data_IF_055326826627
#
_entry.id   IF_055326826627
#
_cell.length_a   1.000
_cell.length_b   1.000
_cell.length_c   1.000
_cell.angle_alpha   90.00
_cell.angle_beta   90.00
_cell.angle_gamma   90.00
#
_symmetry.space_group_name_H-M   'P 1'
#
loop_
_entity.id
_entity.type
_entity.pdbx_description
1 polymer ?
#
# COMPACT_ATOMS: atom_id res chain seq x y z
N UNK A 1 62.72 -43.22 42.82
CA UNK A 1 61.71 -43.09 44.39
C UNK A 1 60.59 -43.44 43.80
N UNK A 2 59.43 -43.66 44.30
CA UNK A 2 57.99 -43.45 43.71
C UNK A 2 57.08 -42.45 43.58
N UNK A 3 55.80 -42.92 43.85
CA UNK A 3 54.87 -43.22 42.86
C UNK A 3 53.42 -42.38 42.36
N UNK A 4 52.92 -42.69 40.80
CA UNK A 4 51.27 -43.05 41.50
C UNK A 4 50.20 -41.63 41.25
N UNK A 5 49.36 -42.11 40.30
CA UNK A 5 47.87 -41.82 40.24
C UNK A 5 47.46 -40.44 40.17
N UNK A 6 46.82 -40.34 38.72
CA UNK A 6 45.41 -40.31 38.67
C UNK A 6 45.42 -39.06 37.34
N UNK A 7 43.74 -39.57 36.32
CA UNK A 7 43.11 -39.16 35.62
C UNK A 7 42.99 -37.51 35.98
N UNK A 8 42.53 -36.45 35.14
CA UNK A 8 41.54 -35.70 34.92
C UNK A 8 41.78 -35.02 33.01
N UNK A 9 40.92 -35.83 32.46
CA UNK A 9 40.59 -35.47 31.09
C UNK A 9 39.51 -34.07 31.75
N UNK A 10 40.13 -32.89 31.19
CA UNK A 10 38.91 -31.81 31.03
C UNK A 10 39.49 -31.24 29.40
N UNK A 11 37.94 -31.48 28.85
CA UNK A 11 37.86 -31.70 27.19
C UNK A 11 37.65 -30.03 27.08
N UNK A 12 38.08 -29.12 26.33
CA UNK A 12 37.65 -28.45 25.96
C UNK A 12 38.07 -27.92 24.28
N UNK A 13 37.52 -28.96 23.50
CA UNK A 13 38.01 -28.71 22.23
C UNK A 13 36.98 -27.92 21.52
N UNK A 14 36.76 -27.29 20.72
CA UNK A 14 36.60 -26.49 19.37
C UNK A 14 35.70 -27.41 18.72
N UNK A 15 34.51 -26.89 18.75
CA UNK A 15 33.77 -27.49 17.35
C UNK A 15 32.32 -26.13 17.00
N UNK A 16 32.64 -25.66 16.24
CA UNK A 16 31.37 -25.15 15.34
C UNK A 16 29.92 -25.28 15.09
N UNK A 17 28.93 -24.69 15.92
CA UNK A 17 28.10 -25.12 16.00
C UNK A 17 27.18 -25.25 14.78
N UNK A 18 26.66 -26.42 14.73
CA UNK A 18 25.81 -26.97 14.29
C UNK A 18 24.56 -26.23 13.36
N UNK A 19 25.06 -25.62 12.03
CA UNK A 19 23.46 -24.93 11.47
C UNK A 19 22.05 -25.88 11.78
N UNK A 20 21.60 -25.32 12.82
CA UNK A 20 20.32 -26.00 13.31
C UNK A 20 18.91 -26.08 11.88
N UNK A 21 19.28 -27.29 11.33
CA UNK A 21 17.81 -27.76 10.94
C UNK A 21 16.42 -26.94 11.58
N UNK A 22 15.74 -26.48 10.68
CA UNK A 22 14.57 -25.97 11.75
C UNK A 22 13.69 -27.05 11.45
N UNK A 23 13.10 -27.03 12.78
CA UNK A 23 12.16 -28.42 13.09
C UNK A 23 11.17 -28.16 12.08
N UNK A 24 10.96 -28.93 11.10
CA UNK A 24 9.67 -29.49 10.22
C UNK A 24 8.35 -29.90 11.36
N UNK A 25 7.00 -29.35 11.26
CA UNK A 25 6.23 -29.41 11.94
C UNK A 25 6.03 -28.87 13.82
N UNK A 26 6.62 -27.29 13.28
CA UNK A 26 6.14 -26.77 14.40
C UNK A 26 4.28 -26.60 14.19
N UNK A 27 3.44 -27.18 15.33
CA UNK A 27 2.28 -26.99 15.38
C UNK A 27 2.03 -25.57 15.02
N UNK A 28 1.28 -25.21 13.82
CA UNK A 28 0.87 -23.72 13.70
C UNK A 28 -0.23 -23.72 15.15
N UNK A 29 0.71 -22.60 15.68
CA UNK A 29 -0.22 -21.96 16.61
C UNK A 29 -1.15 -21.28 16.37
N UNK A 30 -2.83 -21.21 16.23
CA UNK A 30 -3.79 -21.27 16.16
C UNK A 30 -3.68 -19.22 16.02
N UNK A 31 -4.25 -19.37 14.38
CA UNK A 31 -3.83 -18.02 14.34
C UNK A 31 -4.72 -17.36 15.08
N UNK A 32 -4.32 -16.38 15.83
CA UNK A 32 -5.12 -15.04 16.58
C UNK A 32 -6.39 -14.68 15.50
N UNK A 33 -7.55 -14.53 16.46
CA UNK A 33 -8.69 -13.98 15.95
C UNK A 33 -8.15 -12.49 15.04
N UNK A 34 -7.28 -11.92 15.26
CA UNK A 34 -6.66 -10.65 15.41
C UNK A 34 -7.93 -9.28 15.33
N UNK A 35 -7.79 -8.49 15.25
CA UNK A 35 -8.98 -6.94 14.99
C UNK A 35 -9.70 -7.30 13.28
N UNK A 36 -10.39 -7.05 13.76
CA UNK A 36 -11.34 -6.87 12.02
C UNK A 36 -10.67 -5.64 11.32
N UNK A 37 -10.15 -4.90 11.55
CA UNK A 37 -9.61 -3.81 10.69
C UNK A 37 -8.64 -3.16 11.67
N UNK A 38 -7.12 -3.90 11.35
CA UNK A 38 -5.45 -3.75 11.40
C UNK A 38 -4.96 -1.87 10.60
N UNK A 39 -4.73 -1.30 12.02
CA UNK A 39 -4.21 -0.02 11.79
C UNK A 39 -3.03 0.31 12.12
N UNK A 40 -1.91 0.29 11.39
CA UNK A 40 -0.39 0.72 11.60
C UNK A 40 -0.11 1.63 11.28
N UNK A 41 0.36 2.71 12.25
CA UNK A 41 0.80 4.11 11.92
C UNK A 41 1.85 4.05 11.63
N UNK A 42 3.26 3.90 11.98
CA UNK A 42 4.37 3.74 12.25
C UNK A 42 5.10 1.90 12.01
N UNK A 43 6.00 1.68 10.86
CA UNK A 43 6.80 0.86 11.08
C UNK A 43 7.31 0.13 12.30
N UNK A 44 8.34 1.02 12.42
CA UNK A 44 9.26 0.45 13.87
C UNK A 44 8.35 0.58 15.20
N UNK A 45 7.00 1.24 15.43
CA UNK A 45 6.19 1.12 16.53
C UNK A 45 5.07 0.04 16.15
N UNK A 46 4.71 -0.04 15.28
CA UNK A 46 3.23 -0.91 14.74
C UNK A 46 3.48 -1.71 14.49
N UNK A 47 4.78 -2.36 14.03
CA UNK A 47 4.73 -3.50 12.80
C UNK A 47 5.87 -4.14 13.71
N UNK A 48 6.93 -3.62 13.69
CA UNK A 48 7.86 -4.57 14.33
C UNK A 48 7.58 -5.63 15.62
N UNK A 49 7.97 -6.69 15.18
CA UNK A 49 7.42 -7.70 16.64
C UNK A 49 5.91 -8.01 16.91
N UNK A 50 5.07 -7.08 16.27
CA UNK A 50 3.55 -6.48 16.74
C UNK A 50 2.58 -6.91 15.98
N UNK A 51 2.48 -7.10 14.85
CA UNK A 51 1.92 -7.25 13.83
C UNK A 51 0.74 -8.66 13.52
N UNK A 52 1.80 -9.58 13.94
CA UNK A 52 0.81 -10.98 14.56
C UNK A 52 -0.30 -10.84 15.31
N UNK A 53 0.17 -9.86 16.74
CA UNK A 53 -1.09 -9.65 17.60
C UNK A 53 -2.78 -9.41 16.82
N UNK A 54 -2.26 -8.06 16.01
CA UNK A 54 -3.30 -7.49 15.22
C UNK A 54 -3.89 -8.63 14.21
N UNK A 55 -2.85 -8.54 13.13
CA UNK A 55 -3.45 -9.61 12.23
C UNK A 55 -3.79 -11.02 12.79
N UNK A 56 -5.14 -11.27 12.00
CA UNK A 56 -5.29 -12.74 11.94
C UNK A 56 -6.71 -13.14 11.58
N UNK A 57 -7.42 -13.99 11.78
CA UNK A 57 -8.05 -14.88 11.10
C UNK A 57 -9.35 -14.30 10.93
N UNK A 58 -10.03 -13.06 11.90
CA UNK A 58 -10.89 -12.39 11.68
C UNK A 58 -11.03 -11.24 11.13
N UNK A 59 -9.59 -10.29 10.30
CA UNK A 59 -9.28 -9.51 9.96
C UNK A 59 -9.09 -9.40 8.73
N UNK A 60 -10.44 -8.07 8.19
CA UNK A 60 -10.75 -8.05 7.01
C UNK A 60 -9.98 -6.69 6.27
N UNK A 61 -9.33 -5.73 6.86
CA UNK A 61 -9.06 -4.44 6.68
C UNK A 61 -7.70 -4.41 7.35
N UNK A 62 -6.93 -4.21 6.15
CA UNK A 62 -5.22 -3.61 6.49
C UNK A 62 -4.90 -2.17 6.12
N UNK A 63 -5.02 -1.57 7.43
CA UNK A 63 -4.38 -0.06 6.93
C UNK A 63 -3.18 0.51 7.32
N UNK A 64 -2.53 1.27 6.61
CA UNK A 64 -1.06 1.99 6.59
C UNK A 64 -1.26 3.52 7.01
N UNK A 65 -0.81 3.71 8.04
CA UNK A 65 -1.12 5.47 8.10
C UNK A 65 -0.03 6.25 7.78
N UNK A 66 0.30 7.39 6.68
CA UNK A 66 1.33 8.11 6.41
C UNK A 66 2.81 8.46 7.19
N UNK A 67 2.77 8.27 8.30
CA UNK A 67 4.53 7.90 8.25
C UNK A 67 4.97 6.34 8.37
N UNK A 68 4.01 5.55 7.91
CA UNK A 68 4.37 4.06 7.41
C UNK A 68 5.01 3.80 5.93
N UNK A 69 6.12 3.24 5.87
CA UNK A 69 6.92 2.81 4.97
C UNK A 69 6.31 2.05 4.46
N UNK A 70 5.66 1.62 3.73
CA UNK A 70 5.05 0.58 3.43
C UNK A 70 6.19 -0.45 1.92
N UNK A 71 6.39 -1.65 2.45
CA UNK A 71 7.42 -2.46 1.49
C UNK A 71 7.23 -3.78 1.40
N UNK A 72 7.63 -4.69 -0.04
CA UNK A 72 7.54 -5.91 -0.66
C UNK A 72 7.31 -6.54 0.98
N UNK A 73 8.58 -6.20 1.68
CA UNK A 73 8.65 -7.63 2.79
C UNK A 73 7.48 -7.30 4.16
N UNK A 74 6.53 -6.46 3.96
CA UNK A 74 5.70 -6.55 4.90
C UNK A 74 4.50 -6.90 4.40
N UNK A 75 4.26 -7.03 2.73
CA UNK A 75 3.48 -7.64 2.27
C UNK A 75 3.51 -9.12 2.39
N UNK A 76 4.94 -9.53 2.04
CA UNK A 76 5.71 -11.27 2.66
C UNK A 76 5.05 -11.77 3.96
N UNK A 77 5.17 -10.97 4.72
CA UNK A 77 4.71 -11.03 5.87
C UNK A 77 3.35 -11.56 6.01
N UNK A 78 2.72 -10.68 5.53
CA UNK A 78 1.25 -10.78 5.50
C UNK A 78 0.82 -12.29 4.83
N UNK A 79 1.32 -12.24 3.58
CA UNK A 79 1.20 -13.29 2.85
C UNK A 79 1.61 -14.81 3.84
N UNK A 80 3.05 -15.12 4.72
CA UNK A 80 3.36 -15.53 5.44
C UNK A 80 2.52 -16.36 6.83
N UNK A 81 1.29 -15.42 7.21
CA UNK A 81 0.02 -15.63 8.25
C UNK A 81 -0.88 -16.29 7.35
N UNK A 82 -0.73 -17.06 5.98
CA UNK A 82 -1.13 -17.98 5.03
C UNK A 82 -3.12 -17.51 5.08
N UNK A 83 -3.31 -19.00 4.21
CA UNK A 83 -4.52 -18.92 3.66
C UNK A 83 -5.95 -18.11 4.30
N UNK A 84 -5.74 -18.35 5.89
CA UNK A 84 -6.72 -18.05 7.05
C UNK A 84 -6.88 -16.29 7.16
N UNK A 85 -6.00 -15.38 6.92
CA UNK A 85 -5.65 -14.24 6.57
C UNK A 85 -6.17 -13.59 5.23
N UNK A 86 -5.30 -14.80 4.24
CA UNK A 86 -5.24 -13.65 3.02
C UNK A 86 -7.01 -14.10 1.93
N UNK A 87 -7.62 -15.51 2.34
CA UNK A 87 -8.69 -15.41 1.89
C UNK A 87 -9.75 -14.94 2.66
N UNK A 88 -9.57 -14.16 3.75
CA UNK A 88 -10.52 -13.00 4.20
C UNK A 88 -10.27 -11.76 4.06
N UNK A 89 -8.97 -11.37 4.19
CA UNK A 89 -8.36 -9.80 3.34
C UNK A 89 -9.77 -9.52 2.39
N UNK A 90 -10.24 -8.28 2.79
CA UNK A 90 -10.98 -7.18 1.80
C UNK A 90 -10.49 -5.86 1.35
N UNK A 91 -9.62 -5.38 2.47
CA UNK A 91 -9.47 -4.48 1.91
C UNK A 91 -8.06 -3.90 2.33
N UNK A 92 -6.89 -3.68 1.83
CA UNK A 92 -5.47 -3.37 1.85
C UNK A 92 -5.40 -1.45 1.23
N UNK A 93 -5.10 -0.82 2.83
CA UNK A 93 -5.07 0.45 1.91
C UNK A 93 -3.99 1.10 2.91
N UNK A 94 -3.20 2.13 1.62
CA UNK A 94 -2.43 2.86 2.44
C UNK A 94 -3.12 4.58 2.35
N UNK A 95 -3.11 4.94 3.92
CA UNK A 95 -3.62 6.36 3.68
C UNK A 95 -2.66 7.04 4.02
N UNK A 96 -2.29 7.67 2.81
CA UNK A 96 -1.66 9.20 2.74
C UNK A 96 -1.87 10.17 3.05
N UNK A 97 -1.76 10.79 4.06
CA UNK A 97 -2.78 12.07 4.38
C UNK A 97 -1.78 13.45 4.78
N UNK A 98 -1.99 13.87 4.79
CA UNK A 98 -1.43 15.88 4.84
C UNK A 98 -0.54 15.57 6.02
N UNK A 99 0.54 16.45 5.93
CA UNK A 99 1.90 16.23 6.53
C UNK A 99 2.08 17.92 6.95
N UNK A 100 1.23 19.00 7.48
CA UNK A 100 1.18 20.10 7.81
C UNK A 100 2.41 20.45 8.72
N UNK A 101 2.76 21.91 8.56
CA UNK A 101 3.88 22.07 9.19
C UNK A 101 4.43 22.16 10.76
N UNK A 102 2.68 21.14 11.37
CA UNK A 102 2.71 21.26 12.74
C UNK A 102 2.58 19.51 13.01
N UNK A 103 2.70 18.84 12.02
CA UNK A 103 3.44 17.54 11.94
C UNK A 103 4.76 17.36 12.09
N UNK A 104 5.26 17.03 13.34
CA UNK A 104 6.88 16.83 13.79
C UNK A 104 6.76 15.27 13.18
N UNK A 105 7.24 15.52 12.11
CA UNK A 105 7.70 14.29 11.60
C UNK A 105 8.91 14.51 11.91
N UNK A 106 9.00 13.41 12.50
CA UNK A 106 10.69 13.69 13.14
C UNK A 106 11.43 13.34 12.29
N UNK A 107 11.01 13.07 10.38
CA UNK A 107 12.14 13.49 9.77
C UNK A 107 12.73 14.65 9.78
N UNK A 108 14.47 15.08 10.28
CA UNK A 108 14.83 15.96 10.15
C UNK A 108 14.65 17.07 8.71
N UNK A 109 13.94 17.66 8.62
CA UNK A 109 13.84 18.43 7.44
C UNK A 109 15.23 19.09 7.27
N UNK A 110 16.20 18.12 6.69
CA UNK A 110 17.25 18.50 5.53
C UNK A 110 17.17 18.29 4.14
N UNK A 111 16.09 18.76 3.50
CA UNK A 111 15.96 19.20 1.94
C UNK A 111 15.72 18.15 1.22
N UNK A 112 15.51 16.84 1.96
CA UNK A 112 14.68 15.56 1.15
C UNK A 112 13.74 14.36 1.74
N UNK A 113 12.89 15.24 1.33
CA UNK A 113 11.61 14.15 1.04
C UNK A 113 10.55 13.57 1.81
N UNK A 114 9.60 14.24 2.69
CA UNK A 114 8.57 13.76 3.52
C UNK A 114 8.09 12.17 2.63
N UNK A 115 8.95 11.66 2.72
CA UNK A 115 9.11 9.72 2.28
C UNK A 115 8.12 9.23 3.15
N UNK A 116 6.86 9.44 2.45
CA UNK A 116 5.52 8.30 3.03
C UNK A 116 5.79 7.25 2.09
N UNK A 117 6.53 6.81 1.59
CA UNK A 117 6.86 5.74 0.45
C UNK A 117 6.07 4.48 0.43
N UNK A 118 5.23 3.89 -0.68
CA UNK A 118 4.58 2.97 -1.11
C UNK A 118 5.74 2.40 -1.84
N UNK A 119 7.16 1.62 -1.26
CA UNK A 119 8.10 1.05 -2.12
C UNK A 119 7.47 -0.45 -2.32
N UNK A 120 6.19 -0.73 -2.48
CA UNK A 120 5.28 -1.66 -2.75
C UNK A 120 5.59 -2.31 -4.56
N UNK A 121 6.43 -3.02 -5.21
CA UNK A 121 6.55 -3.53 -6.44
C UNK A 121 5.64 -4.49 -7.26
N UNK A 122 6.06 -5.00 -8.22
CA UNK A 122 4.95 -5.19 -8.94
C UNK A 122 4.60 -6.92 -8.64
N UNK A 123 5.67 -7.22 -8.03
CA UNK A 123 5.55 -8.60 -7.36
C UNK A 123 5.09 -8.85 -6.46
N UNK A 124 5.24 -7.65 -5.45
CA UNK A 124 4.37 -7.69 -4.13
C UNK A 124 2.82 -7.57 -4.45
N UNK A 125 2.37 -6.43 -5.41
CA UNK A 125 0.94 -6.21 -5.89
C UNK A 125 0.32 -8.03 -6.42
N UNK A 126 1.17 -8.23 -7.58
CA UNK A 126 1.06 -9.65 -8.03
C UNK A 126 0.67 -10.58 -6.62
N UNK A 127 1.69 -10.75 -5.51
CA UNK A 127 1.09 -11.94 -4.88
C UNK A 127 -0.15 -11.87 -3.96
N UNK A 128 -0.27 -10.61 -3.83
CA UNK A 128 -1.71 -9.87 -2.88
C UNK A 128 -2.60 -10.51 -3.94
N UNK A 129 -2.94 -10.62 -5.12
CA UNK A 129 -4.21 -10.88 -6.38
C UNK A 129 -3.93 -12.02 -6.40
N UNK A 130 -2.75 -13.20 -6.03
CA UNK A 130 -2.99 -14.51 -6.28
C UNK A 130 -3.63 -15.05 -4.84
N UNK A 131 -2.84 -14.60 -3.95
CA UNK A 131 -3.10 -15.09 -2.23
C UNK A 131 -4.41 -14.42 -1.49
N UNK A 132 -5.19 -13.20 -2.30
CA UNK A 132 -5.87 -12.88 -1.61
C UNK A 132 -7.09 -12.60 -2.46
N UNK A 133 -8.20 -13.80 -2.44
CA UNK A 133 -9.41 -14.12 -3.77
C UNK A 133 -10.50 -13.05 -2.98
N UNK A 134 -10.67 -12.48 -1.75
CA UNK A 134 -11.81 -12.06 -1.34
C UNK A 134 -11.30 -10.24 -1.47
N UNK A 135 -10.43 -9.61 -1.62
CA UNK A 135 -9.53 -8.82 -1.94
C UNK A 135 -11.08 -7.87 -3.02
N UNK A 136 -11.52 -6.66 -2.48
CA UNK A 136 -12.55 -5.82 -3.26
C UNK A 136 -11.76 -4.29 -3.45
N UNK A 137 -10.96 -4.17 -2.56
CA UNK A 137 -10.30 -2.40 -2.30
C UNK A 137 -9.11 -3.00 -2.09
N UNK A 138 -7.75 -1.80 -3.14
CA UNK A 138 -6.69 -1.50 -2.91
C UNK A 138 -5.74 -0.49 -2.95
N UNK A 139 -5.20 0.30 -2.02
CA UNK A 139 -5.08 1.53 -2.49
C UNK A 139 -3.21 1.46 -1.77
N UNK A 140 -2.46 2.05 -3.14
CA UNK A 140 -1.20 1.36 -3.14
C UNK A 140 -0.55 3.12 -3.69
N UNK A 141 -1.56 4.23 -3.50
CA UNK A 141 -0.91 5.50 -4.12
C UNK A 141 -0.20 6.34 -3.04
N UNK A 142 1.25 6.52 -3.55
CA UNK A 142 2.07 7.38 -2.51
C UNK A 142 2.36 9.18 -3.24
N UNK A 143 2.73 9.92 -2.52
CA UNK A 143 3.47 10.60 -3.47
C UNK A 143 3.91 10.75 -4.12
N UNK A 144 3.88 11.27 -5.48
CA UNK A 144 4.49 11.87 -6.86
C UNK A 144 5.00 10.96 -7.26
N UNK A 145 5.90 10.11 -6.73
CA UNK A 145 6.85 8.74 -7.51
C UNK A 145 6.36 7.62 -7.02
N UNK A 146 5.81 7.30 -8.24
CA UNK A 146 4.40 6.31 -7.56
C UNK A 146 5.79 4.65 -7.18
N UNK A 147 5.05 3.79 -6.87
CA UNK A 147 5.99 2.81 -6.88
C UNK A 147 6.20 2.03 -8.07
N UNK A 148 7.51 0.75 -8.23
CA UNK A 148 7.75 0.43 -9.66
C UNK A 148 7.02 -0.29 -10.17
N UNK A 149 5.65 0.18 -10.39
CA UNK A 149 4.71 -1.13 -11.06
C UNK A 149 4.70 -0.30 -12.79
N UNK A 150 5.11 -1.20 -13.07
CA UNK A 150 5.24 -1.12 -14.92
C UNK A 150 3.86 -2.10 -15.92
N UNK A 151 3.37 -2.63 -15.11
CA UNK A 151 2.09 -2.88 -15.27
C UNK A 151 1.89 -4.51 -15.83
N UNK A 152 3.19 -5.18 -15.51
CA UNK A 152 2.87 -6.77 -15.94
C UNK A 152 2.26 -7.38 -14.69
N UNK A 153 2.28 -7.10 -13.61
CA UNK A 153 0.92 -7.79 -12.33
C UNK A 153 -0.72 -7.51 -12.77
N UNK A 154 -0.64 -6.51 -13.76
CA UNK A 154 -1.99 -5.85 -14.20
C UNK A 154 -2.48 -6.91 -14.98
N UNK A 155 -1.78 -7.39 -16.07
CA UNK A 155 -1.51 -8.02 -17.10
C UNK A 155 -2.04 -9.64 -16.87
N UNK A 156 -1.02 -10.21 -15.58
CA UNK A 156 -1.42 -10.95 -14.80
C UNK A 156 -3.06 -11.53 -14.36
N UNK A 157 -3.22 -10.39 -13.43
CA UNK A 157 -4.26 -10.13 -13.14
C UNK A 157 -5.46 -10.46 -14.18
N UNK A 158 -5.40 -10.06 -15.41
CA UNK A 158 -6.19 -9.78 -16.17
C UNK A 158 -6.03 -11.75 -17.21
N UNK A 159 -5.13 -11.89 -17.00
CA UNK A 159 -4.95 -13.12 -17.67
C UNK A 159 -5.49 -14.25 -16.43
N UNK A 160 -5.55 -14.14 -15.27
CA UNK A 160 -5.90 -15.13 -14.33
C UNK A 160 -7.35 -14.53 -13.53
N UNK A 161 -8.77 -14.59 -14.48
CA UNK A 161 -9.69 -13.96 -13.93
C UNK A 161 -9.78 -14.69 -12.26
N UNK A 162 -9.40 -15.91 -11.33
CA UNK A 162 -9.88 -16.39 -10.32
C UNK A 162 -8.79 -16.09 -9.32
N UNK A 163 -7.59 -15.02 -9.79
CA UNK A 163 -6.95 -14.10 -9.15
C UNK A 163 -8.20 -12.51 -8.19
N UNK A 164 -8.18 -12.43 -6.66
CA UNK A 164 -8.99 -11.39 -6.40
C UNK A 164 -10.30 -11.21 -7.12
N UNK A 165 -10.98 -11.96 -7.50
CA UNK A 165 -12.25 -12.21 -8.22
C UNK A 165 -13.48 -11.30 -8.30
N UNK A 166 -13.29 -10.10 -6.51
CA UNK A 166 -14.43 -9.54 -6.21
C UNK A 166 -13.78 -8.17 -6.01
N UNK A 167 -12.08 -8.26 -6.85
CA UNK A 167 -12.02 -6.40 -6.65
C UNK A 167 -12.54 -5.89 -7.53
N UNK A 168 -13.09 -4.65 -7.00
CA UNK A 168 -13.70 -3.43 -7.66
C UNK A 168 -13.00 -2.50 -7.21
N UNK A 169 -12.14 -2.11 -6.73
CA UNK A 169 -11.40 -0.55 -6.84
C UNK A 169 -10.07 -1.13 -6.62
N UNK A 170 -9.19 -0.20 -7.61
CA UNK A 170 -7.63 -0.33 -7.70
C UNK A 170 -7.31 0.74 -7.67
N UNK A 171 -6.79 1.28 -6.40
CA UNK A 171 -6.18 2.99 -6.45
C UNK A 171 -4.89 2.81 -6.42
N UNK A 172 -4.07 3.42 -7.78
CA UNK A 172 -2.51 3.45 -7.66
C UNK A 172 -2.46 4.99 -8.10
N UNK A 173 -1.02 5.17 -7.76
CA UNK A 173 -0.27 6.31 -8.09
C UNK A 173 -0.26 6.91 -9.92
N UNK A 174 -0.43 8.02 -9.65
CA UNK A 174 -0.41 8.22 -11.84
C UNK A 174 0.82 8.14 -12.18
N UNK A 175 0.47 7.89 -13.36
CA UNK A 175 1.97 7.41 -14.27
C UNK A 175 1.41 7.51 -15.72
N UNK A 176 0.71 8.98 -15.97
CA UNK A 176 0.03 8.70 -17.35
C UNK A 176 1.14 9.02 -18.71
N UNK A 177 2.57 9.32 -17.97
CA UNK A 177 3.19 9.13 -18.98
C UNK A 177 4.17 7.84 -19.14
N UNK A 178 3.89 6.29 -18.14
CA UNK A 178 4.04 5.43 -18.83
C UNK A 178 3.09 4.50 -19.59
N UNK A 179 3.37 4.84 -21.00
CA UNK A 179 2.54 3.86 -21.47
C UNK A 179 2.03 2.69 -21.46
N UNK A 180 3.26 1.87 -21.70
CA UNK A 180 2.75 0.08 -21.43
C UNK A 180 2.17 -0.05 -19.87
N UNK A 181 2.20 0.33 -19.10
CA UNK A 181 1.16 0.87 -17.55
C UNK A 181 0.25 0.86 -17.72
N UNK A 182 -0.24 2.63 -18.60
CA UNK A 182 -1.74 2.52 -19.33
C UNK A 182 -2.22 1.65 -20.41
N UNK A 183 -1.65 0.89 -20.77
CA UNK A 183 -2.16 -0.31 -21.69
C UNK A 183 -2.38 -1.20 -21.07
N UNK A 184 -1.66 -1.44 -19.95
CA UNK A 184 -2.23 -3.22 -19.32
C UNK A 184 -3.14 -2.59 -18.21
N UNK A 185 -3.22 -1.31 -17.93
CA UNK A 185 -4.39 -0.91 -16.79
C UNK A 185 -5.18 -0.41 -18.01
N UNK A 186 -5.41 -0.42 -19.15
CA UNK A 186 -6.82 0.03 -19.78
C UNK A 186 -7.47 -1.55 -20.28
N UNK A 187 -6.19 -2.52 -20.41
CA UNK A 187 -6.65 -3.60 -20.93
C UNK A 187 -7.16 -4.29 -19.74
N UNK A 188 -6.78 -4.54 -18.58
CA UNK A 188 -7.26 -4.60 -17.09
C UNK A 188 -8.85 -4.82 -17.21
N UNK A 189 -8.96 -3.24 -17.24
CA UNK A 189 -10.40 -2.51 -16.83
C UNK A 189 -11.34 -2.68 -18.03
N UNK A 190 -11.14 -3.24 -19.27
CA UNK A 190 -12.26 -3.95 -20.24
C UNK A 190 -12.57 -5.29 -19.86
N UNK A 191 -11.66 -6.62 -19.50
CA UNK A 191 -11.28 -7.52 -19.04
C UNK A 191 -12.91 -8.22 -17.49
N UNK A 192 -11.63 -6.54 -16.63
CA UNK A 192 -13.25 -6.51 -15.57
C UNK A 192 -13.90 -4.94 -15.67
N UNK A 193 -15.07 -5.31 -16.14
CA UNK A 193 -16.14 -4.36 -16.58
C UNK A 193 -16.68 -3.73 -14.90
N UNK A 194 -16.87 -4.47 -14.13
CA UNK A 194 -17.33 -3.96 -12.67
C UNK A 194 -15.93 -3.07 -11.89
N UNK A 195 -14.82 -3.52 -12.18
CA UNK A 195 -13.64 -2.80 -11.32
C UNK A 195 -13.54 -1.11 -12.13
N UNK A 196 -13.01 -0.70 -10.95
CA UNK A 196 -12.68 0.87 -11.09
C UNK A 196 -11.18 0.61 -10.68
N UNK A 197 -10.45 1.69 -11.97
CA UNK A 197 -8.89 1.60 -11.76
C UNK A 197 -8.72 3.36 -11.08
N UNK A 198 -8.76 3.82 -9.91
CA UNK A 198 -8.12 5.26 -10.05
C UNK A 198 -6.87 5.24 -9.85
N UNK A 199 -6.06 6.29 -10.47
CA UNK A 199 -4.89 7.03 -10.44
C UNK A 199 -5.32 8.35 -9.76
N UNK A 200 -4.19 8.13 -8.81
CA UNK A 200 -3.55 9.37 -7.67
C UNK A 200 -3.04 9.85 -8.10
N UNK A 201 -3.23 11.47 -8.05
CA UNK A 201 -2.06 12.60 -7.91
C UNK A 201 -2.09 13.25 -6.74
N UNK A 202 -0.23 13.22 -6.34
CA UNK A 202 -1.11 14.49 -5.32
C UNK A 202 0.46 15.28 -5.15
N UNK A 203 0.09 16.34 -5.31
CA UNK A 203 1.66 17.06 -4.97
C UNK A 203 1.08 18.42 -3.85
N UNK A 204 2.37 18.96 -3.60
CA UNK A 204 1.91 20.24 -2.69
C UNK A 204 1.86 21.60 -3.73
N UNK A 205 0.24 22.48 -3.41
CA UNK A 205 0.37 23.26 -4.19
C UNK A 205 0.18 25.05 -3.14
N UNK A 206 0.77 25.79 -3.32
CA UNK A 206 1.20 27.15 -2.26
C UNK A 206 0.00 27.86 -2.35
N UNK A 207 -0.84 27.42 -1.30
CA UNK A 207 -2.25 28.48 -1.33
C UNK A 207 -2.00 29.32 -0.22
N UNK A 208 -2.54 30.53 -0.20
CA UNK A 208 -2.75 32.17 0.93
C UNK A 208 -1.31 31.69 1.87
N UNK A 209 0.17 31.64 1.32
CA UNK A 209 1.74 31.08 1.93
C UNK A 209 1.53 29.88 2.83
N UNK A 210 0.52 29.19 2.85
CA UNK A 210 0.83 27.88 3.52
C UNK A 210 1.28 26.72 1.98
N UNK A 211 1.10 25.37 2.60
CA UNK A 211 1.48 24.47 1.53
C UNK A 211 0.07 23.25 1.94
N UNK A 212 -0.64 22.58 0.56
CA UNK A 212 -1.67 22.43 0.41
C UNK A 212 -1.40 21.17 -0.35
N UNK A 213 -1.84 20.04 0.61
CA UNK A 213 -1.74 19.03 -0.49
C UNK A 213 -2.74 18.71 -1.81
N UNK A 214 -2.93 18.86 -2.47
CA UNK A 214 -3.85 18.42 -3.65
C UNK A 214 -3.75 17.35 -3.87
N UNK A 215 -5.08 16.48 -3.72
CA UNK A 215 -5.48 14.89 -4.41
C UNK A 215 -5.69 15.26 -5.54
N UNK A 216 -5.48 14.67 -6.83
CA UNK A 216 -6.08 15.16 -8.10
C UNK A 216 -6.36 13.82 -7.82
N UNK A 217 -7.68 13.42 -8.43
CA UNK A 217 -7.83 11.37 -8.76
C UNK A 217 -8.68 10.94 -9.99
N UNK A 218 -8.12 10.63 -11.22
CA UNK A 218 -8.49 9.95 -12.40
C UNK A 218 -9.05 8.66 -12.00
N UNK A 219 -10.56 8.36 -12.73
CA UNK A 219 -11.15 7.06 -12.37
C UNK A 219 -10.88 6.67 -13.98
N UNK A 220 -10.99 5.45 -14.07
CA UNK A 220 -10.93 4.90 -15.05
C UNK A 220 -12.13 3.54 -14.95
N UNK A 221 -12.93 2.95 -16.14
CA UNK A 221 -14.20 2.12 -16.51
C UNK A 221 -14.17 1.46 -17.47
N UNK A 222 -13.73 0.07 -17.75
CA UNK A 222 -14.04 -0.40 -18.32
C UNK A 222 -13.33 0.02 -20.14
N UNK A 223 -11.59 0.30 -19.15
CA UNK A 223 -10.48 0.91 -20.19
C UNK A 223 -10.26 2.08 -20.80
N UNK A 224 -11.35 3.42 -19.93
CA UNK A 224 -11.33 4.25 -20.62
C UNK A 224 -11.34 5.38 -19.49
N UNK A 225 -11.23 6.79 -19.23
CA UNK A 225 -10.99 8.21 -18.32
C UNK A 225 -12.84 7.97 -18.07
N UNK A 226 -13.16 8.13 -17.04
CA UNK A 226 -14.30 8.62 -16.63
C UNK A 226 -14.35 9.37 -15.98
N UNK A 227 -14.08 10.63 -15.87
CA UNK A 227 -14.43 11.71 -14.97
C UNK A 227 -13.00 11.70 -14.31
N UNK A 228 -12.68 13.33 -13.72
CA UNK A 228 -12.12 14.09 -13.29
C UNK A 228 -12.58 14.17 -11.35
N UNK A 229 -12.15 13.52 -10.33
CA UNK A 229 -12.71 14.01 -9.31
C UNK A 229 -11.76 14.32 -8.13
N UNK A 230 -12.02 15.73 -8.12
CA UNK A 230 -11.36 16.90 -6.76
C UNK A 230 -11.58 16.34 -5.66
N UNK A 231 -10.63 15.82 -4.35
CA UNK A 231 -11.14 16.19 -3.17
C UNK A 231 -10.69 17.62 -3.31
N UNK A 232 -11.86 18.74 -3.26
CA UNK A 232 -11.59 19.44 -2.40
C UNK A 232 -12.09 19.03 -1.25
N UNK A 233 -11.37 19.35 0.08
CA UNK A 233 -12.07 18.71 1.35
C UNK A 233 -12.31 20.50 1.44
N UNK A 234 -13.89 20.20 1.15
CA UNK A 234 -14.79 21.72 1.24
C UNK A 234 -15.12 21.80 3.25
N UNK A 235 -14.20 22.74 3.19
CA UNK A 235 -14.40 24.07 4.31
C UNK A 235 -16.09 24.45 4.29
N UNK A 236 -16.58 23.63 5.35
CA UNK A 236 -18.26 24.27 5.53
C UNK A 236 -18.71 25.62 5.88
N UNK A 237 -17.65 26.65 5.20
CA UNK A 237 -17.67 28.05 5.80
C UNK A 237 -17.46 28.98 4.10
N UNK A 238 -17.64 28.41 3.10
CA UNK A 238 -17.94 29.69 2.33
C UNK A 238 -19.34 29.72 1.50
N UNK A 239 -20.45 29.97 2.26
CA UNK A 239 -21.67 30.76 1.80
C UNK A 239 -21.92 32.19 2.13
N UNK A 240 -20.71 32.54 1.06
CA UNK A 240 -20.68 34.31 1.21
C UNK A 240 -20.62 34.77 -0.36
N UNK A 241 -22.03 35.16 -0.75
CA UNK A 241 -22.21 36.46 -1.78
C UNK A 241 -21.94 36.20 -2.73
N UNK A 242 -23.30 36.13 -4.09
CA UNK A 242 -23.92 37.20 -3.80
C UNK A 242 -23.69 38.43 -4.03
N UNK A 243 -22.60 38.99 -5.12
CA UNK A 243 -22.75 40.20 -6.32
C UNK A 243 -21.87 39.85 -7.00
N UNK A 244 -22.51 39.31 -9.00
CA UNK A 244 -23.21 40.33 -9.37
C UNK A 244 -22.27 41.40 -10.69
N UNK A 245 -21.64 41.01 -10.90
CA UNK A 245 -21.05 41.43 -12.58
C UNK A 245 -21.23 40.33 -13.63
N UNK A 246 -22.40 40.60 -14.49
CA UNK A 246 -22.48 40.11 -15.79
C UNK A 246 -21.55 40.58 -16.67
N UNK A 247 -21.82 39.57 -17.61
CA UNK A 247 -21.25 39.65 -19.39
C UNK A 247 -19.26 39.92 -19.55
N UNK A 248 -18.82 39.07 -20.64
CA UNK A 248 -18.94 39.22 -21.88
C UNK A 248 -19.30 37.82 -22.18
N UNK A 249 -20.20 37.78 -23.16
CA UNK A 249 -19.89 37.38 -24.48
C UNK A 249 -18.81 37.05 -25.52
N UNK A 250 -18.83 35.57 -25.62
CA UNK A 250 -17.92 36.03 -27.15
C UNK A 250 -18.57 34.33 -27.47
N UNK A 251 -19.44 34.59 -28.53
CA UNK A 251 -19.61 33.96 -29.95
C UNK A 251 -17.78 33.57 -30.56
N UNK A 252 -17.63 32.68 -30.98
CA UNK A 252 -17.47 32.18 -32.48
C UNK A 252 -17.55 30.51 -33.18
N UNK A 253 -18.61 30.70 -34.05
CA UNK A 253 -18.42 29.65 -34.56
C UNK A 253 -18.39 30.15 -36.26
N UNK A 254 -17.36 28.87 -36.70
CA UNK A 254 -16.60 28.68 -38.21
C UNK A 254 -15.65 29.06 -37.91
N UNK A 255 -14.14 29.12 -39.12
CA UNK A 255 -14.77 27.93 -39.59
C UNK A 255 -13.81 26.53 -39.83
#
# INVERSE_FOLDING_TARGET
MPPVRSAKKNTAATDAAPVGKRPSTMWLKPIPKGDKEAFFKSSERDWDDKYEAKIGTATKIIKFGSEFILTDRHVDEILALGPGVCGRLWQFIFEYKDVSYDAKNKANLTTQSLQAATEVKEDALLALFENCPALTYIELSALSHGNDITGTSLDALRENPEWAPKLKTLMLGERDDKKDFMKAMRALGKGRKAMTITLVSRHEEKRYGDWDLVTRKQNYKKGRKHGDSYDDDQDPFYDFNKYGYGNYRSYNRFW
#
